data_IF_209853307344
#
_entry.id   IF_209853307344
#
_cell.length_a   1.000
_cell.length_b   1.000
_cell.length_c   1.000
_cell.angle_alpha   90.00
_cell.angle_beta   90.00
_cell.angle_gamma   90.00
#
_symmetry.space_group_name_H-M   'P 1'
#
loop_
_entity.id
_entity.type
_entity.pdbx_description
1 polymer ?
#
# COMPACT_ATOMS: atom_id res chain seq x y z
N UNK A 1 2.91 -4.33 -8.07
CA UNK A 1 1.76 -2.34 -8.21
C UNK A 1 2.39 -1.87 -8.79
N UNK A 2 4.38 -1.74 -9.05
CA UNK A 2 4.52 -0.46 -10.55
C UNK A 2 4.08 -1.08 -11.61
N UNK A 3 4.36 -1.67 -11.76
CA UNK A 3 3.95 -3.04 -13.23
C UNK A 3 2.42 -2.63 -13.51
N UNK A 4 1.31 -2.23 -12.75
CA UNK A 4 0.02 -1.88 -13.40
C UNK A 4 0.21 -0.89 -12.80
N UNK A 5 1.04 0.30 -12.44
CA UNK A 5 0.67 1.63 -12.08
C UNK A 5 0.63 2.41 -13.82
N UNK A 6 2.12 1.56 -14.55
CA UNK A 6 2.68 2.01 -15.81
C UNK A 6 1.75 1.46 -17.00
N UNK A 7 1.45 0.17 -16.82
CA UNK A 7 0.52 -0.42 -17.87
C UNK A 7 -0.54 0.35 -17.85
N UNK A 8 -0.99 1.02 -16.31
CA UNK A 8 -2.51 1.76 -16.58
C UNK A 8 -2.31 3.11 -16.89
N UNK A 9 -0.58 3.84 -17.29
CA UNK A 9 -0.67 4.78 -17.57
C UNK A 9 -0.69 4.69 -19.31
N UNK A 10 -0.03 3.58 -19.64
CA UNK A 10 0.51 2.95 -21.24
C UNK A 10 -0.64 2.99 -21.74
N UNK A 11 -1.74 2.41 -21.45
CA UNK A 11 -3.26 2.39 -21.78
C UNK A 11 -4.20 3.50 -22.14
N UNK A 12 -3.83 4.08 -20.98
CA UNK A 12 -4.60 5.57 -21.17
C UNK A 12 -4.44 6.33 -22.25
N UNK A 13 -2.67 6.09 -22.28
CA UNK A 13 -2.79 6.84 -23.40
C UNK A 13 -3.14 6.32 -25.52
N UNK A 14 -2.67 5.26 -24.98
CA UNK A 14 -3.07 3.96 -26.57
C UNK A 14 -4.63 4.68 -26.85
N UNK A 15 -5.52 4.22 -25.56
CA UNK A 15 -6.72 3.98 -26.17
C UNK A 15 -7.93 5.94 -26.12
N UNK A 16 -6.43 7.37 -26.07
CA UNK A 16 -7.22 8.53 -25.68
C UNK A 16 -8.11 8.66 -26.83
N UNK A 17 -8.01 8.10 -27.75
CA UNK A 17 -9.04 8.50 -29.21
C UNK A 17 -9.79 7.80 -29.49
N UNK A 18 -10.42 6.73 -28.28
CA UNK A 18 -11.72 6.42 -28.13
C UNK A 18 -12.95 7.03 -27.05
N UNK A 19 -12.11 7.80 -26.35
CA UNK A 19 -13.24 8.62 -25.27
C UNK A 19 -13.30 7.24 -23.96
N UNK A 20 -12.55 6.35 -24.32
CA UNK A 20 -12.55 4.96 -23.23
C UNK A 20 -11.46 5.96 -21.87
N UNK A 21 -11.82 5.48 -21.00
CA UNK A 21 -10.45 5.55 -19.30
C UNK A 21 -10.22 4.49 -18.78
N UNK A 22 -9.18 4.58 -18.50
CA UNK A 22 -9.03 3.61 -17.41
C UNK A 22 -8.38 4.76 -16.21
N UNK A 23 -8.16 3.58 -14.95
CA UNK A 23 -7.66 4.13 -13.58
C UNK A 23 -7.14 3.22 -13.00
N UNK A 24 -6.61 3.40 -12.14
CA UNK A 24 -5.83 2.31 -11.15
C UNK A 24 -5.84 2.50 -9.70
N UNK A 25 -5.98 1.70 -8.79
CA UNK A 25 -6.23 1.67 -7.76
C UNK A 25 -5.21 1.90 -6.45
N UNK A 26 -4.89 2.38 -5.87
CA UNK A 26 -3.81 2.40 -4.31
C UNK A 26 -5.08 2.77 -2.96
N UNK A 27 -5.20 1.45 -3.26
CA UNK A 27 -5.80 1.04 -1.16
C UNK A 27 -4.75 1.77 -0.33
N UNK A 28 -4.90 1.84 0.98
CA UNK A 28 -4.41 2.16 1.89
C UNK A 28 -4.88 0.62 2.53
N UNK A 29 -4.30 0.70 3.66
CA UNK A 29 -4.41 -0.44 4.87
C UNK A 29 -6.43 -0.54 4.46
N UNK A 30 -6.67 -1.21 3.70
CA UNK A 30 -8.03 -1.63 4.04
C UNK A 30 -8.53 -2.74 5.19
N UNK A 31 -9.13 -3.10 5.92
CA UNK A 31 -9.90 -4.22 7.03
C UNK A 31 -9.87 -5.23 6.27
N UNK A 32 -9.76 -6.05 5.37
CA UNK A 32 -9.46 -7.60 4.71
C UNK A 32 -8.90 -8.24 6.30
N UNK A 33 -8.99 -9.76 6.32
CA UNK A 33 -8.82 -10.84 6.83
C UNK A 33 -6.80 -11.25 6.32
N UNK A 34 -6.42 -10.28 5.02
CA UNK A 34 -4.96 -9.92 4.77
C UNK A 34 -4.48 -9.35 5.78
N UNK A 35 -4.85 -7.95 5.72
CA UNK A 35 -4.14 -6.80 6.37
C UNK A 35 -4.78 -7.02 8.19
N UNK A 36 -5.48 -7.89 8.41
CA UNK A 36 -5.67 -8.72 9.75
C UNK A 36 -3.89 -9.08 10.91
N UNK A 37 -3.43 -9.43 9.93
CA UNK A 37 -2.17 -9.96 10.04
C UNK A 37 -1.82 -8.81 10.56
N UNK A 38 -1.15 -8.10 9.85
CA UNK A 38 -0.48 -6.28 10.30
C UNK A 38 -1.01 -5.30 11.42
N UNK A 39 -1.93 -6.11 11.70
CA UNK A 39 -3.17 -4.97 12.46
C UNK A 39 -3.50 -5.88 13.77
N UNK A 40 -2.91 -6.78 14.81
CA UNK A 40 -3.25 -7.06 15.55
C UNK A 40 -2.99 -8.52 15.89
N UNK A 41 -3.43 -9.26 14.51
CA UNK A 41 -3.10 -10.88 13.89
C UNK A 41 -2.13 -11.44 14.15
N UNK A 42 -0.53 -10.67 13.86
CA UNK A 42 0.72 -11.17 14.21
C UNK A 42 1.36 -9.73 15.36
N UNK A 43 2.07 -10.74 16.64
CA UNK A 43 2.68 -9.54 17.40
C UNK A 43 3.70 -8.66 16.58
N UNK A 44 4.99 -9.85 15.50
CA UNK A 44 6.21 -9.39 15.10
C UNK A 44 5.72 -8.61 13.96
N UNK A 45 4.69 -8.60 13.24
CA UNK A 45 4.54 -8.06 12.08
C UNK A 45 4.11 -6.85 12.42
N UNK A 46 2.93 -6.46 13.61
CA UNK A 46 2.00 -5.22 13.96
C UNK A 46 3.50 -4.20 14.27
N UNK A 47 4.31 -5.02 15.18
CA UNK A 47 5.40 -4.33 15.60
C UNK A 47 6.60 -3.78 14.59
N UNK A 48 6.46 -4.32 13.78
CA UNK A 48 6.79 -3.70 11.94
C UNK A 48 6.26 -2.48 11.66
N UNK A 49 4.48 -2.53 11.28
CA UNK A 49 4.09 -1.33 11.05
C UNK A 49 4.19 -0.25 11.66
N UNK A 50 4.16 -0.47 13.25
CA UNK A 50 4.16 0.07 14.23
C UNK A 50 5.48 1.31 13.84
N UNK A 51 6.82 0.58 14.17
CA UNK A 51 8.37 0.75 13.62
C UNK A 51 8.55 1.84 12.48
N UNK A 52 7.91 0.97 11.16
CA UNK A 52 7.39 1.68 10.05
C UNK A 52 6.88 2.81 9.61
N UNK A 53 5.39 3.24 10.08
CA UNK A 53 4.80 4.16 9.83
C UNK A 53 3.95 4.89 11.47
N UNK A 54 3.79 6.23 11.31
CA UNK A 54 3.07 6.71 12.10
C UNK A 54 1.59 6.65 12.28
N UNK A 55 1.36 6.75 14.11
CA UNK A 55 -0.02 6.32 13.97
C UNK A 55 -0.89 6.83 12.95
N UNK A 56 -1.31 8.52 12.36
CA UNK A 56 -2.38 8.78 11.71
C UNK A 56 -2.19 7.87 10.12
N UNK A 57 -1.15 7.21 10.08
CA UNK A 57 -1.26 6.21 8.09
C UNK A 57 -1.47 4.90 9.28
N UNK A 58 -0.95 4.49 9.86
CA UNK A 58 -1.55 2.92 9.92
C UNK A 58 -3.13 2.85 10.44
N UNK A 59 -4.16 3.88 10.46
CA UNK A 59 -5.44 3.59 10.55
C UNK A 59 -5.73 2.59 9.59
N UNK A 60 -6.72 1.60 9.93
CA UNK A 60 -7.44 1.00 8.36
C UNK A 60 -8.28 1.54 8.17
N UNK A 61 -8.83 1.31 7.17
CA UNK A 61 -10.14 2.00 5.95
C UNK A 61 -11.35 0.63 6.19
N UNK A 62 -12.71 1.03 6.23
CA UNK A 62 -13.26 -0.11 5.82
C UNK A 62 -13.27 -0.64 4.14
N UNK A 63 -13.78 -1.80 4.09
CA UNK A 63 -13.87 -2.44 2.47
C UNK A 63 -15.15 -1.60 1.97
N UNK A 64 -16.22 -1.46 2.72
CA UNK A 64 -16.89 -0.09 1.53
C UNK A 64 -16.25 0.97 1.75
N UNK A 65 -15.90 1.71 2.22
CA UNK A 65 -15.39 2.89 2.21
C UNK A 65 -14.14 2.45 1.17
N UNK A 66 -13.49 1.99 0.57
CA UNK A 66 -12.74 1.37 -0.36
C UNK A 66 -13.48 1.48 -1.52
N UNK A 67 -14.83 0.30 -1.75
CA UNK A 67 -15.40 0.24 -2.42
C UNK A 67 -16.26 1.94 -2.96
N UNK A 68 -16.95 2.45 -2.03
CA UNK A 68 -17.15 3.43 -2.47
C UNK A 68 -16.56 4.45 -3.02
N UNK A 69 -15.29 4.69 -2.77
CA UNK A 69 -13.95 5.40 -3.16
C UNK A 69 -13.59 5.17 -4.71
N UNK A 70 -13.86 3.65 -4.93
CA UNK A 70 -13.53 2.90 -6.74
C UNK A 70 -14.98 3.53 -7.34
N UNK A 71 -16.28 3.19 -7.15
CA UNK A 71 -17.22 3.60 -7.63
C UNK A 71 -17.05 4.93 -8.28
N UNK A 72 -16.84 6.06 -6.99
CA UNK A 72 -17.12 7.79 -7.21
C UNK A 72 -15.65 7.75 -7.88
N UNK A 73 -14.86 6.95 -8.04
CA UNK A 73 -13.35 7.64 -9.05
C UNK A 73 -13.78 6.78 -10.61
N UNK A 74 -14.26 5.59 -10.36
CA UNK A 74 -15.10 5.27 -11.94
C UNK A 74 -15.38 6.15 -12.57
N UNK A 75 -16.91 6.99 -11.76
CA UNK A 75 -17.69 7.48 -12.36
C UNK A 75 -16.96 9.00 -12.70
N UNK A 76 -15.87 9.58 -11.89
CA UNK A 76 -15.32 10.67 -12.18
C UNK A 76 -14.15 10.66 -13.29
N UNK A 77 -14.32 9.40 -13.82
CA UNK A 77 -12.92 9.00 -15.16
C UNK A 77 -11.77 9.17 -14.25
N UNK A 78 -11.68 9.00 -12.63
CA UNK A 78 -10.03 9.84 -12.02
C UNK A 78 -8.94 8.56 -12.68
N UNK A 79 -7.87 8.83 -13.20
CA UNK A 79 -6.73 8.19 -13.71
C UNK A 79 -6.29 7.15 -12.48
N UNK A 80 -6.23 7.57 -11.32
CA UNK A 80 -5.72 7.34 -10.35
C UNK A 80 -7.07 7.71 -8.90
N UNK A 81 -7.07 6.61 -8.26
CA UNK A 81 -7.98 6.63 -7.39
C UNK A 81 -7.34 5.97 -5.79
N UNK A 82 -7.09 6.60 -4.91
CA UNK A 82 -6.77 6.52 -3.80
C UNK A 82 -7.96 6.50 -2.51
N UNK A 83 -7.76 6.07 -1.47
CA UNK A 83 -8.40 5.84 -0.52
C UNK A 83 -7.61 5.01 0.75
N UNK A 84 -7.33 5.49 2.28
CA UNK A 84 -7.51 7.17 2.19
C UNK A 84 -6.73 7.91 1.29
N UNK A 85 -7.17 9.43 1.05
CA UNK A 85 -6.98 10.77 0.68
C UNK A 85 -5.15 10.92 1.29
N UNK A 86 -4.68 10.60 2.97
CA UNK A 86 -3.79 10.53 3.29
C UNK A 86 -2.29 10.13 2.83
N UNK A 87 -2.97 9.17 1.87
CA UNK A 87 -1.55 8.40 0.97
C UNK A 87 -1.23 9.00 -0.19
N UNK A 88 -1.78 10.45 -0.79
CA UNK A 88 -1.78 11.34 -2.06
C UNK A 88 -0.37 11.75 -1.60
N UNK A 89 0.41 12.31 -0.80
CA UNK A 89 1.75 12.82 -0.82
C UNK A 89 2.24 12.49 -0.63
N UNK A 90 2.57 11.26 -0.29
CA UNK A 90 3.58 10.13 -0.69
C UNK A 90 3.09 9.58 -1.89
N UNK A 91 2.71 9.48 -2.45
CA UNK A 91 2.36 9.13 -3.82
C UNK A 91 2.76 9.77 -4.92
N UNK A 92 2.75 11.26 -4.39
CA UNK A 92 3.12 12.82 -5.37
C UNK A 92 4.85 12.29 -5.23
N UNK A 93 5.11 12.69 -4.06
CA UNK A 93 6.39 12.79 -3.62
C UNK A 93 7.55 11.06 -3.76
N UNK A 94 6.76 10.08 -4.70
CA UNK A 94 7.47 8.75 -4.14
C UNK A 94 8.83 9.13 -5.20
N UNK A 95 9.31 10.14 -5.79
CA UNK A 95 10.62 9.88 -6.43
C UNK A 95 11.39 10.03 -5.24
N UNK A 96 11.38 11.40 -4.68
CA UNK A 96 12.20 11.61 -3.39
C UNK A 96 12.06 10.87 -2.40
N UNK A 97 10.72 10.52 -1.61
CA UNK A 97 10.39 9.86 -0.49
C UNK A 97 11.12 8.43 -1.05
N UNK A 98 10.96 7.55 -1.45
CA UNK A 98 10.81 6.08 -2.15
C UNK A 98 13.31 6.17 -1.69
N UNK A 99 13.98 7.28 -2.24
CA UNK A 99 15.11 7.04 -2.10
C UNK A 99 15.36 7.47 -0.88
N UNK A 100 15.01 8.31 0.14
CA UNK A 100 15.04 8.50 1.65
C UNK A 100 14.54 7.43 2.40
N UNK A 101 13.03 7.04 2.07
CA UNK A 101 12.60 5.74 3.03
C UNK A 101 13.52 4.25 2.93
N UNK A 102 14.02 4.39 1.74
CA UNK A 102 14.96 2.96 1.06
C UNK A 102 16.06 3.03 2.09
N UNK A 103 17.00 3.96 2.15
CA UNK A 103 18.20 4.18 2.57
C UNK A 103 18.20 4.20 4.02
N UNK A 104 16.82 4.44 4.80
CA UNK A 104 16.61 4.74 6.18
C UNK A 104 16.57 2.89 6.58
N UNK A 105 15.11 2.41 5.97
CA UNK A 105 14.65 0.75 5.94
C UNK A 105 16.26 0.30 5.71
N UNK A 106 17.12 0.66 4.71
CA UNK A 106 18.49 -0.53 4.66
C UNK A 106 18.85 -0.20 6.31
N UNK A 107 18.86 0.40 6.87
CA UNK A 107 19.78 1.26 7.83
C UNK A 107 19.18 0.58 9.22
N UNK A 108 17.64 0.23 9.34
CA UNK A 108 16.67 0.46 10.53
C UNK A 108 16.91 -1.25 11.28
N UNK A 109 18.02 -1.49 12.12
CA UNK A 109 18.85 -2.73 12.49
C UNK A 109 17.35 -3.18 13.13
N UNK A 110 16.27 -2.25 13.94
CA UNK A 110 15.19 -2.95 14.83
C UNK A 110 14.14 -3.62 13.82
N UNK A 111 13.96 -2.72 12.87
CA UNK A 111 13.19 -3.88 11.76
C UNK A 111 14.00 -5.12 10.52
N UNK A 112 14.85 -4.89 10.61
CA UNK A 112 16.14 -6.07 10.33
C UNK A 112 15.86 -6.90 11.19
N UNK A 113 15.97 -7.21 12.47
CA UNK A 113 15.54 -8.05 13.69
C UNK A 113 14.02 -8.63 13.87
N UNK A 114 12.98 -8.15 13.45
CA UNK A 114 11.64 -8.51 13.54
C UNK A 114 11.78 -8.62 12.55
N UNK A 115 12.21 -8.85 11.30
CA UNK A 115 12.19 -9.72 10.23
C UNK A 115 12.87 -10.98 10.62
N UNK A 116 14.04 -11.05 11.04
CA UNK A 116 14.65 -12.15 11.36
C UNK A 116 14.12 -13.06 12.35
N UNK A 117 13.50 -12.45 13.36
CA UNK A 117 12.47 -13.04 14.34
C UNK A 117 11.00 -13.65 13.72
N UNK A 118 10.50 -13.11 12.64
CA UNK A 118 9.53 -13.65 11.84
C UNK A 118 9.88 -14.66 10.89
N UNK A 119 10.88 -14.55 10.20
CA UNK A 119 11.52 -15.80 9.34
C UNK A 119 11.27 -16.77 10.38
N UNK A 120 12.15 -16.71 11.27
CA UNK A 120 12.28 -17.62 12.89
C UNK A 120 11.13 -18.35 12.73
N UNK A 121 10.17 -17.30 13.32
CA UNK A 121 8.63 -17.78 13.79
C UNK A 121 7.98 -18.99 12.69
N UNK A 122 8.37 -18.16 11.66
CA UNK A 122 7.39 -19.23 10.04
C UNK A 122 8.38 -20.55 9.55
N UNK A 123 9.49 -20.59 10.13
CA UNK A 123 10.38 -21.87 9.57
C UNK A 123 9.50 -22.97 10.29
N UNK A 124 8.88 -23.95 9.30
CA UNK A 124 8.08 -25.49 9.95
C UNK A 124 9.18 -26.42 10.78
N UNK A 125 8.66 -26.25 11.86
CA UNK A 125 9.48 -27.34 12.92
C UNK A 125 9.56 -28.66 12.01
N UNK A 126 10.92 -28.89 11.40
CA UNK A 126 11.44 -30.22 10.88
C UNK A 126 11.31 -31.08 11.70
N UNK A 127 10.43 -31.98 11.70
CA UNK A 127 10.06 -33.48 12.29
C UNK A 127 10.39 -34.45 11.48
#
# INVERSE_FOLDING_TARGET
>A
KAAVEMLGRCLRTEIAYTGATASVVYPGWTATPIAKVAFGGNATVTKMIEAAFPAWLRKPISPEYMAQAIVKGVQRRQPRIFAPVRWVPFSILRGMFNAGSDAMVIRHKKLQGLLQQLESESKPVQK
#
